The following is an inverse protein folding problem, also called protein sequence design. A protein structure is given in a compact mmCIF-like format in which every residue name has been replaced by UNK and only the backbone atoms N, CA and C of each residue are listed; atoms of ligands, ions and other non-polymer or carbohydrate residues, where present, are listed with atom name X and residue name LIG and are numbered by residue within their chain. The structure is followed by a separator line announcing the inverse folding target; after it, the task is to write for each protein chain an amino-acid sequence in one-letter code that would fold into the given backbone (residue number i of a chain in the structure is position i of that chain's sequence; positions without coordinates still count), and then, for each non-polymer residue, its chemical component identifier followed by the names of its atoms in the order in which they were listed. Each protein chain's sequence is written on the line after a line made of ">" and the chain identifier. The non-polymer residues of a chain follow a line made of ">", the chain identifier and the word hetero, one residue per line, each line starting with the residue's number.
data_IF_427015596176
#
_entry.id   IF_427015596176
#
_cell.length_a   1.000
_cell.length_b   1.000
_cell.length_c   1.000
_cell.angle_alpha   90.00
_cell.angle_beta   90.00
_cell.angle_gamma   90.00
#
_symmetry.space_group_name_H-M   'P 1'
#
loop_
_entity.id
_entity.type
_entity.pdbx_description
1 polymer ?
#
# COMPACT_ATOMS: atom_id res chain seq x y z
N UNK A 1 31.29 7.76 -9.40
CA UNK A 1 29.85 7.35 -9.60
C UNK A 1 29.77 5.93 -8.73
N UNK A 2 28.72 5.72 -7.87
CA UNK A 2 28.62 4.53 -6.53
C UNK A 2 27.90 3.27 -7.41
N UNK A 3 28.22 2.24 -7.63
CA UNK A 3 27.77 1.02 -8.28
C UNK A 3 26.80 0.71 -6.93
N UNK A 4 25.52 1.22 -7.31
CA UNK A 4 24.88 0.73 -6.30
C UNK A 4 24.05 -0.71 -6.36
N UNK A 5 25.06 -1.17 -5.22
CA UNK A 5 25.01 -2.87 -5.17
C UNK A 5 23.90 -3.34 -5.12
N UNK A 6 22.58 -3.35 -5.95
CA UNK A 6 21.36 -4.17 -5.22
C UNK A 6 21.23 -4.43 -6.76
N UNK A 7 20.73 -6.13 -6.55
CA UNK A 7 19.93 -6.37 -7.90
C UNK A 7 18.42 -6.17 -7.98
N UNK A 8 17.82 -5.72 -7.24
CA UNK A 8 16.29 -5.27 -7.36
C UNK A 8 16.40 -3.75 -6.57
N UNK A 9 15.42 -3.02 -6.75
CA UNK A 9 15.33 -1.98 -5.82
C UNK A 9 14.19 -1.51 -6.41
N UNK A 10 13.22 -1.25 -5.17
CA UNK A 10 11.83 -0.57 -5.61
C UNK A 10 11.96 0.41 -4.15
N UNK A 11 10.68 0.77 -4.39
CA UNK A 11 9.88 2.17 -3.29
C UNK A 11 8.41 2.04 -3.59
N UNK A 12 7.93 2.88 -2.84
CA UNK A 12 6.22 2.85 -2.81
C UNK A 12 5.39 1.92 -3.21
N UNK A 13 5.80 0.31 -2.77
CA UNK A 13 4.98 -1.09 -3.14
C UNK A 13 3.86 -1.00 -2.04
N UNK A 14 2.32 -1.04 -2.52
CA UNK A 14 1.67 -1.96 -1.48
C UNK A 14 0.47 -2.78 -2.11
N UNK A 15 -0.14 -3.62 -0.77
CA UNK A 15 -0.67 -4.73 -1.77
C UNK A 15 -2.01 -4.34 -0.75
N UNK A 16 -3.12 -4.47 -1.53
CA UNK A 16 -4.12 -4.63 -0.88
C UNK A 16 -4.99 -5.78 -1.29
N UNK A 17 -6.03 -6.41 -0.58
CA UNK A 17 -6.96 -7.68 -0.93
C UNK A 17 -8.31 -6.88 -0.98
N UNK A 18 -9.44 -7.29 -1.80
CA UNK A 18 -10.69 -7.10 -2.04
C UNK A 18 -10.83 -6.47 -3.18
N UNK A 19 -12.31 -6.56 -3.25
CA UNK A 19 -12.61 -5.70 -5.03
C UNK A 19 -13.10 -4.21 -5.27
N UNK A 20 -12.21 -3.77 -4.16
CA UNK A 20 -12.56 -1.87 -4.03
C UNK A 20 -10.74 -1.83 -3.20
N UNK A 21 -9.97 -2.42 -4.06
CA UNK A 21 -8.74 -2.52 -3.51
C UNK A 21 -8.19 -0.80 -4.17
N UNK A 22 -8.45 -0.01 -5.23
CA UNK A 22 -7.97 1.00 -5.99
C UNK A 22 -8.82 2.08 -5.51
N UNK A 23 -9.99 1.94 -4.73
CA UNK A 23 -10.68 3.21 -4.02
C UNK A 23 -10.25 3.16 -2.70
N UNK A 24 -9.55 2.09 -2.30
CA UNK A 24 -9.32 1.72 -0.21
C UNK A 24 -7.82 2.36 -0.76
N UNK A 25 -7.05 2.40 -2.11
CA UNK A 25 -5.30 2.76 -2.17
C UNK A 25 -5.61 4.42 -1.99
N UNK A 26 -6.80 4.96 -2.97
CA UNK A 26 -7.12 6.09 -2.75
C UNK A 26 -7.84 6.85 -1.74
N UNK A 27 -8.60 6.18 -0.72
CA UNK A 27 -8.77 6.77 0.73
C UNK A 27 -7.65 6.56 1.62
N UNK A 28 -6.90 5.96 2.00
CA UNK A 28 -5.86 5.68 2.42
C UNK A 28 -4.27 6.79 2.00
N UNK A 29 -4.55 7.05 0.54
CA UNK A 29 -4.05 8.41 0.65
C UNK A 29 -4.45 9.74 0.67
N UNK A 30 -5.36 9.76 0.70
CA UNK A 30 -6.16 11.02 0.92
C UNK A 30 -6.49 11.08 2.13
N UNK A 31 -6.93 10.01 3.17
CA UNK A 31 -7.30 10.64 4.73
C UNK A 31 -6.17 9.98 5.75
N UNK A 32 -5.71 9.03 5.61
CA UNK A 32 -4.51 8.67 5.98
C UNK A 32 -4.86 7.00 6.97
N UNK A 33 -6.02 6.23 5.99
CA UNK A 33 -6.74 5.42 6.94
C UNK A 33 -6.17 4.01 7.34
N UNK A 34 -6.23 3.61 8.66
CA UNK A 34 -5.42 2.39 9.31
C UNK A 34 -5.62 1.12 8.42
N UNK A 35 -5.11 -0.05 8.59
CA UNK A 35 -5.90 -0.94 8.14
C UNK A 35 -6.93 -1.46 8.92
N UNK A 36 -7.26 -1.78 10.15
CA UNK A 36 -8.40 -1.42 10.67
C UNK A 36 -10.04 -0.63 9.82
N UNK A 37 -9.69 0.90 9.72
CA UNK A 37 -10.53 1.34 9.01
C UNK A 37 -10.79 0.98 7.89
N UNK A 38 -9.64 0.45 6.91
CA UNK A 38 -9.44 0.36 5.59
C UNK A 38 -10.84 -1.21 5.71
N UNK A 39 -10.16 -2.10 6.54
CA UNK A 39 -11.54 -3.37 6.71
C UNK A 39 -12.56 -2.98 6.39
N UNK A 40 -13.21 -1.99 7.52
CA UNK A 40 -14.09 -1.70 8.40
C UNK A 40 -15.28 -0.86 6.81
N UNK A 41 -14.61 -0.01 6.27
CA UNK A 41 -14.85 0.73 5.22
C UNK A 41 -15.19 0.27 3.99
N UNK A 42 -14.12 -0.27 3.49
CA UNK A 42 -13.93 -0.98 2.39
C UNK A 42 -14.25 -2.61 1.96
N UNK A 43 -14.10 -3.12 3.05
CA UNK A 43 -14.44 -4.62 2.69
C UNK A 43 -12.72 -5.24 2.12
N UNK A 44 -11.41 -4.66 2.65
CA UNK A 44 -10.10 -4.67 2.07
C UNK A 44 -9.57 -4.39 3.11
N UNK A 45 -8.13 -5.52 3.02
CA UNK A 45 -7.29 -6.19 3.53
C UNK A 45 -6.01 -5.57 3.26
N UNK A 46 -5.22 -5.00 3.59
CA UNK A 46 -3.88 -4.11 3.60
C UNK A 46 -2.59 -5.41 3.99
N UNK A 47 -2.29 -5.96 3.05
CA UNK A 47 -1.11 -6.54 3.06
C UNK A 47 0.02 -5.87 3.35
N UNK A 48 0.30 -5.22 2.56
CA UNK A 48 2.19 -4.06 2.43
C UNK A 48 1.59 -2.90 2.07
N UNK A 49 2.03 -1.94 3.06
CA UNK A 49 1.84 -0.45 3.16
C UNK A 49 3.12 -0.13 3.10
N UNK A 50 3.39 0.56 2.26
CA UNK A 50 4.78 1.88 1.76
C UNK A 50 6.31 0.87 1.77
N UNK A 51 6.10 -0.21 1.49
CA UNK A 51 7.66 -0.80 1.25
C UNK A 51 8.54 -0.25 0.35
N UNK A 52 9.59 0.45 1.06
CA UNK A 52 10.79 0.91 0.35
C UNK A 52 12.07 0.40 0.84
#
# INVERSE_FOLDING_TARGET
>A
MSNSGYAIEISNVWKIFGDKADAALADIKANGLTKKQVLEKHACVIGVADAS
#
